data_IF_167753398243
#
_entry.id   IF_167753398243
#
_cell.length_a   1.000
_cell.length_b   1.000
_cell.length_c   1.000
_cell.angle_alpha   90.00
_cell.angle_beta   90.00
_cell.angle_gamma   90.00
#
_symmetry.space_group_name_H-M   'P 1'
#
loop_
_entity.id
_entity.type
_entity.pdbx_description
1 polymer ?
#
# COMPACT_ATOMS: atom_id res chain seq x y z
N UNK A 1 14.24 6.98 16.12
CA UNK A 1 14.41 6.39 14.94
C UNK A 1 15.65 6.23 14.53
N UNK A 2 16.31 6.76 13.87
CA UNK A 2 17.54 6.86 13.34
C UNK A 2 18.73 5.83 14.28
N UNK A 3 18.30 6.45 15.33
CA UNK A 3 19.30 5.63 16.86
C UNK A 3 18.89 4.50 16.50
N UNK A 4 17.81 3.45 16.66
CA UNK A 4 17.92 2.33 16.39
C UNK A 4 18.02 1.45 15.20
N UNK A 5 17.53 2.58 13.74
CA UNK A 5 18.42 1.70 12.74
C UNK A 5 20.10 1.70 12.63
N UNK A 6 20.57 2.37 13.44
CA UNK A 6 21.98 2.10 13.23
C UNK A 6 22.34 0.88 14.32
N UNK A 7 21.68 0.56 15.40
CA UNK A 7 21.82 -0.22 16.51
C UNK A 7 21.75 -1.75 15.73
N UNK A 8 20.25 -1.57 15.40
CA UNK A 8 19.63 -3.10 13.98
C UNK A 8 21.09 -3.45 13.27
N UNK A 9 21.09 -2.26 12.59
CA UNK A 9 22.78 -2.47 11.51
C UNK A 9 24.05 -3.10 12.19
N UNK A 10 24.19 -2.48 13.19
CA UNK A 10 25.40 -3.01 14.21
C UNK A 10 25.47 -3.97 14.52
N UNK A 11 24.06 -4.99 15.43
CA UNK A 11 23.88 -5.72 15.59
C UNK A 11 23.44 -7.01 14.47
N UNK A 12 23.27 -6.68 13.81
CA UNK A 12 23.53 -7.44 12.62
C UNK A 12 24.57 -7.94 11.69
N UNK A 13 25.25 -6.78 11.23
CA UNK A 13 26.30 -7.08 10.51
C UNK A 13 26.06 -6.14 9.53
N UNK A 14 25.14 -5.50 9.35
CA UNK A 14 24.68 -4.96 7.90
C UNK A 14 24.04 -5.71 6.93
N UNK A 15 23.55 -7.49 7.49
CA UNK A 15 23.03 -8.00 7.12
C UNK A 15 21.44 -7.92 6.57
N UNK A 16 20.95 -7.37 7.90
CA UNK A 16 19.57 -7.14 7.56
C UNK A 16 18.78 -6.09 6.76
N UNK A 17 18.33 -6.15 6.04
CA UNK A 17 17.04 -5.04 5.06
C UNK A 17 16.52 -4.42 5.88
N UNK A 18 16.41 -3.46 6.63
CA UNK A 18 15.21 -2.60 6.97
C UNK A 18 14.16 -1.91 6.08
N UNK A 19 13.37 -2.17 6.83
CA UNK A 19 11.58 -1.60 5.74
C UNK A 19 11.37 -0.40 6.84
N UNK A 20 11.14 0.70 6.35
CA UNK A 20 10.24 1.83 7.07
C UNK A 20 8.90 1.96 6.75
N UNK A 21 8.07 2.14 7.97
CA UNK A 21 6.79 2.85 7.67
C UNK A 21 6.15 3.32 8.52
N UNK A 22 6.71 4.26 8.53
CA UNK A 22 6.01 5.49 9.41
C UNK A 22 5.50 6.91 9.45
N UNK A 23 4.68 6.86 7.76
CA UNK A 23 3.90 7.81 7.53
C UNK A 23 4.98 8.64 6.70
N UNK A 24 4.12 9.87 6.99
CA UNK A 24 4.66 11.16 6.05
C UNK A 24 5.44 11.95 6.51
N UNK A 25 6.89 11.96 6.30
CA UNK A 25 7.82 12.77 7.12
C UNK A 25 8.46 13.88 6.14
N UNK A 26 9.76 14.50 6.37
CA UNK A 26 10.49 15.51 5.85
C UNK A 26 11.14 14.73 4.70
N UNK A 27 11.93 15.11 3.75
CA UNK A 27 13.22 14.97 2.83
C UNK A 27 14.37 14.42 3.65
N UNK A 28 14.31 15.52 4.42
CA UNK A 28 15.51 15.67 5.87
C UNK A 28 15.15 14.41 6.59
N UNK A 29 14.49 14.06 7.00
CA UNK A 29 13.95 12.91 8.08
C UNK A 29 14.20 11.71 7.36
N UNK A 30 13.10 11.73 5.93
CA UNK A 30 13.68 10.42 4.92
C UNK A 30 15.61 10.28 4.65
N UNK A 31 16.63 11.21 4.38
CA UNK A 31 18.03 11.25 4.33
C UNK A 31 18.37 10.88 5.77
N UNK A 32 18.21 11.36 6.64
CA UNK A 32 18.78 10.76 8.15
C UNK A 32 18.29 9.07 7.76
N UNK A 33 17.17 8.67 7.82
CA UNK A 33 17.17 7.20 7.85
C UNK A 33 18.08 6.35 6.70
N UNK A 34 17.49 6.67 5.38
CA UNK A 34 18.66 5.99 4.71
C UNK A 34 20.11 5.86 4.91
N UNK A 35 20.42 7.53 5.33
CA UNK A 35 21.91 7.12 5.85
C UNK A 35 22.09 6.26 7.09
N UNK A 36 21.64 6.27 7.70
CA UNK A 36 21.28 5.25 9.14
C UNK A 36 21.21 3.63 8.54
N UNK A 37 20.89 3.57 7.46
CA UNK A 37 21.15 2.11 7.04
C UNK A 37 19.56 1.77 6.44
N UNK A 38 18.88 2.05 6.54
CA UNK A 38 17.17 2.02 6.10
C UNK A 38 17.20 1.94 4.42
N UNK A 39 16.65 0.64 4.06
CA UNK A 39 16.70 0.12 2.80
C UNK A 39 15.71 0.22 2.11
N UNK A 40 14.23 0.01 2.85
CA UNK A 40 13.37 0.48 2.05
C UNK A 40 12.74 0.88 2.51
N UNK A 41 10.87 1.70 2.30
CA UNK A 41 10.12 2.79 2.78
C UNK A 41 8.87 2.38 2.30
N UNK A 42 7.50 2.13 3.15
CA UNK A 42 6.23 1.36 2.11
C UNK A 42 5.47 2.95 2.88
N UNK A 43 5.00 3.39 1.60
CA UNK A 43 4.04 4.61 2.40
C UNK A 43 2.76 4.39 1.24
N UNK A 44 1.97 3.85 1.74
CA UNK A 44 0.82 3.69 1.25
C UNK A 44 0.15 4.88 0.35
N UNK A 45 -0.25 4.92 -0.38
CA UNK A 45 -1.50 6.10 -1.85
C UNK A 45 -2.52 5.89 -1.22
N UNK A 46 -3.18 4.19 -0.96
CA UNK A 46 -4.31 3.82 -0.66
C UNK A 46 -5.27 3.89 -1.70
N UNK A 47 -5.28 5.05 -2.60
CA UNK A 47 -6.47 5.03 -3.49
C UNK A 47 -5.61 6.49 -4.41
N UNK A 48 -5.36 6.18 -5.84
CA UNK A 48 -4.82 7.36 -6.60
C UNK A 48 -6.07 8.20 -7.16
N UNK A 49 -7.46 7.90 -6.86
CA UNK A 49 -8.27 9.18 -6.82
C UNK A 49 -8.65 9.93 -5.91
N UNK A 50 -8.36 11.45 -6.30
CA UNK A 50 -8.13 12.10 -5.04
C UNK A 50 -9.19 12.59 -3.81
N UNK A 51 -10.70 12.08 -4.61
CA UNK A 51 -11.94 12.71 -4.04
C UNK A 51 -11.33 11.29 -2.72
N UNK A 52 -11.70 10.08 -3.37
CA UNK A 52 -11.14 9.02 -2.80
C UNK A 52 -10.48 9.32 -1.81
N UNK A 53 -9.57 9.43 -1.97
CA UNK A 53 -8.21 9.90 -0.48
C UNK A 53 -8.79 10.88 0.07
N UNK A 54 -9.17 12.06 0.28
CA UNK A 54 -9.58 12.86 0.89
C UNK A 54 -10.82 13.00 1.72
N UNK A 55 -11.72 11.23 0.84
CA UNK A 55 -12.79 11.04 1.72
C UNK A 55 -12.38 9.73 3.06
N UNK A 56 -11.37 9.35 2.89
CA UNK A 56 -10.67 8.16 3.61
C UNK A 56 -9.71 8.52 4.84
N UNK A 57 -9.06 9.76 4.41
CA UNK A 57 -8.17 10.71 6.05
C UNK A 57 -8.56 12.18 6.04
N UNK A 58 -7.97 12.26 7.12
CA UNK A 58 -7.99 13.32 7.87
C UNK A 58 -7.85 14.82 6.91
N UNK A 59 -8.83 15.75 7.10
CA UNK A 59 -8.87 16.99 6.70
C UNK A 59 -7.78 17.64 6.85
N UNK A 60 -6.47 17.81 6.77
CA UNK A 60 -5.46 18.45 7.71
C UNK A 60 -3.93 18.33 6.02
N UNK A 61 -3.11 19.07 6.40
CA UNK A 61 -1.83 19.32 5.35
C UNK A 61 -0.86 18.25 5.05
N UNK A 62 -0.73 17.54 6.34
CA UNK A 62 -0.13 16.28 6.32
C UNK A 62 -0.57 15.06 5.87
N UNK A 63 -1.99 14.89 6.41
CA UNK A 63 -2.03 13.82 5.23
C UNK A 63 -3.33 14.36 3.88
N UNK A 64 -2.44 15.50 3.21
CA UNK A 64 -3.30 15.55 1.82
C UNK A 64 -2.79 14.81 0.97
N UNK A 65 -3.72 14.49 -0.43
CA UNK A 65 -3.19 13.75 -1.36
C UNK A 65 -1.76 14.44 -1.96
N UNK A 66 -2.04 15.87 -1.86
CA UNK A 66 -0.43 15.76 -2.50
C UNK A 66 1.16 16.10 -1.61
N UNK A 67 0.64 16.00 -0.33
CA UNK A 67 1.90 15.69 0.54
C UNK A 67 2.05 14.30 0.45
N UNK A 68 1.01 13.13 0.50
CA UNK A 68 1.28 11.85 0.48
C UNK A 68 2.05 11.55 -1.03
N UNK A 69 1.99 11.93 -1.83
CA UNK A 69 2.74 11.91 -3.51
C UNK A 69 4.13 12.30 -3.09
N UNK A 70 4.08 13.93 -2.86
CA UNK A 70 5.00 14.43 -2.64
C UNK A 70 6.51 13.70 -1.96
N UNK A 71 5.91 12.69 -0.58
CA UNK A 71 6.48 12.38 -0.34
C UNK A 71 7.03 11.15 -0.62
N UNK A 72 6.34 10.26 -1.28
CA UNK A 72 6.47 9.04 -2.37
C UNK A 72 7.85 9.55 -3.12
N UNK A 73 7.82 10.47 -3.97
CA UNK A 73 8.99 11.25 -4.91
C UNK A 73 9.88 11.63 -3.75
N UNK A 74 10.20 12.55 -2.71
CA UNK A 74 10.82 12.53 -2.07
C UNK A 74 11.93 11.34 -1.56
N UNK A 75 10.77 10.04 -0.80
CA UNK A 75 11.44 8.70 -1.23
C UNK A 75 12.58 8.50 -2.41
N UNK A 76 12.06 8.76 -3.38
CA UNK A 76 12.62 7.51 -4.46
C UNK A 76 13.97 8.88 -4.46
N UNK A 77 14.00 10.36 -4.22
CA UNK A 77 14.85 11.12 -4.79
C UNK A 77 16.16 11.02 -3.45
N UNK A 78 15.68 10.29 -2.47
CA UNK A 78 16.65 10.06 -1.31
C UNK A 78 17.22 8.44 -1.20
N UNK A 79 16.96 7.78 -2.13
CA UNK A 79 17.34 6.48 -2.64
C UNK A 79 16.68 5.28 -1.33
N UNK A 80 15.90 5.59 -1.36
CA UNK A 80 14.69 4.35 -0.77
C UNK A 80 14.33 3.32 -2.08
N UNK A 81 14.42 1.55 -1.90
CA UNK A 81 13.61 0.74 -2.35
C UNK A 81 11.74 1.41 -1.84
N UNK A 82 11.35 2.01 -3.07
CA UNK A 82 9.98 2.55 -2.40
C UNK A 82 8.72 1.60 -2.27
N UNK A 83 7.90 1.33 -1.85
CA UNK A 83 7.08 0.58 -1.68
C UNK A 83 5.55 1.22 -1.10
N UNK A 84 4.98 1.53 -2.32
CA UNK A 84 3.17 1.71 -1.90
C UNK A 84 1.99 0.46 -2.16
N UNK A 85 0.86 0.98 -2.23
CA UNK A 85 -0.17 -0.15 -2.59
C UNK A 85 -1.20 0.80 -2.18
N UNK A 86 -2.76 0.45 -2.40
CA UNK A 86 -3.88 0.79 -2.43
C UNK A 86 -5.03 -0.01 -1.79
N UNK A 87 -6.33 0.16 -1.21
CA UNK A 87 -6.80 -0.29 -0.97
C UNK A 87 -8.06 -0.41 -2.64
N UNK A 88 -8.63 -1.81 -2.58
CA UNK A 88 -9.70 -2.17 -3.57
C UNK A 88 -10.83 -2.61 -2.75
N UNK A 89 -11.54 -2.32 -3.73
CA UNK A 89 -13.22 -2.23 -3.24
C UNK A 89 -13.50 -1.20 -1.98
N UNK A 90 -12.89 -0.20 -2.24
CA UNK A 90 -13.26 0.62 -1.24
C UNK A 90 -15.01 1.36 -1.95
N UNK A 91 -16.09 1.63 -1.28
CA UNK A 91 -17.30 2.77 -0.98
C UNK A 91 -16.73 4.04 -2.44
N UNK A 92 -17.62 3.25 -2.97
CA UNK A 92 -17.55 4.59 -4.64
C UNK A 92 -16.26 4.49 -5.59
N UNK A 93 -15.19 3.39 -5.26
CA UNK A 93 -14.15 2.89 -6.19
C UNK A 93 -14.90 2.31 -7.37
N UNK A 94 -14.03 2.50 -8.54
CA UNK A 94 -14.22 2.20 -9.97
C UNK A 94 -13.57 1.63 -10.12
N UNK A 95 -13.90 0.61 -11.26
CA UNK A 95 -12.56 -0.05 -11.89
C UNK A 95 -11.31 0.57 -13.21
N UNK A 96 -12.18 2.61 -13.17
CA UNK A 96 -10.70 3.01 -13.58
C UNK A 96 -10.09 3.15 -12.86
N UNK A 97 -10.42 3.35 -11.68
CA UNK A 97 -9.40 4.05 -10.23
C UNK A 97 -8.60 2.95 -10.37
N UNK A 98 -8.96 2.06 -10.26
CA UNK A 98 -7.79 0.81 -10.39
C UNK A 98 -6.92 0.48 -11.24
N UNK A 99 -7.40 1.16 -12.59
CA UNK A 99 -6.36 1.16 -13.73
C UNK A 99 -5.37 1.98 -13.80
N UNK A 100 -5.80 3.17 -13.08
CA UNK A 100 -4.73 4.69 -12.61
C UNK A 100 -4.12 3.87 -11.36
N UNK A 101 -4.29 3.61 -10.58
CA UNK A 101 -3.57 3.01 -9.39
C UNK A 101 -2.86 1.92 -10.13
N UNK A 102 -2.42 0.96 -11.16
CA UNK A 102 -1.87 0.29 -11.80
C UNK A 102 -0.85 1.56 -12.17
N UNK A 103 -1.28 2.13 -13.04
CA UNK A 103 -0.66 3.13 -14.45
C UNK A 103 0.16 3.66 -13.13
N UNK A 104 -0.33 4.54 -11.80
CA UNK A 104 0.74 4.95 -10.83
C UNK A 104 1.55 4.11 -10.38
N UNK A 105 1.49 3.18 -10.22
CA UNK A 105 2.99 2.28 -9.68
C UNK A 105 3.88 2.27 -10.88
N UNK A 106 3.69 2.38 -11.77
CA UNK A 106 4.72 2.23 -13.53
C UNK A 106 5.29 3.73 -12.69
N UNK A 107 4.30 4.87 -13.18
CA UNK A 107 4.95 6.34 -13.05
C UNK A 107 6.21 6.29 -12.04
N UNK A 108 5.34 6.37 -10.62
CA UNK A 108 6.53 5.93 -9.64
C UNK A 108 7.51 5.26 -9.67
N UNK A 109 7.24 4.40 -10.17
CA UNK A 109 8.73 3.14 -10.47
C UNK A 109 8.83 2.52 -9.08
N UNK A 110 7.39 2.02 -8.58
CA UNK A 110 7.29 1.10 -7.87
C UNK A 110 7.99 -0.15 -7.07
N UNK A 111 9.10 -0.16 -6.12
CA UNK A 111 9.65 -1.80 -6.41
C UNK A 111 8.99 -2.62 -5.58
N UNK A 112 7.80 -2.11 -4.42
CA UNK A 112 6.77 -2.63 -4.31
C UNK A 112 5.83 -2.07 -3.56
N UNK A 113 4.57 -3.62 -3.55
CA UNK A 113 3.11 -3.14 -4.05
C UNK A 113 2.32 -3.93 -2.92
N UNK A 114 1.78 -2.80 -1.89
CA UNK A 114 1.00 -3.57 -0.79
C UNK A 114 -0.06 -3.67 -1.20
N UNK A 115 -1.00 -4.00 -1.92
CA UNK A 115 -2.47 -4.12 -2.38
C UNK A 115 -3.13 -5.48 -2.05
N UNK A 116 -4.57 -4.98 -1.79
CA UNK A 116 -5.17 -5.21 -1.12
C UNK A 116 -6.71 -5.07 -0.82
N UNK A 117 -8.09 -5.79 -0.52
CA UNK A 117 -9.42 -5.47 -0.53
C UNK A 117 -9.82 -5.09 0.79
N UNK A 118 -10.70 -3.77 0.72
CA UNK A 118 -10.74 -3.25 1.47
C UNK A 118 -11.56 -3.99 3.11
N UNK A 119 -10.77 -4.21 4.26
CA UNK A 119 -11.48 -4.93 5.08
C UNK A 119 -12.58 -3.82 6.17
N UNK A 120 -14.08 -4.30 5.91
CA UNK A 120 -14.77 -2.99 6.66
C UNK A 120 -14.59 -3.14 8.09
N UNK A 121 -14.06 -2.03 8.89
CA UNK A 121 -14.24 -1.74 10.35
C UNK A 121 -15.28 -0.96 10.74
N UNK A 122 -15.80 -1.92 11.54
CA UNK A 122 -17.21 -0.91 12.08
C UNK A 122 -17.20 0.05 12.63
N UNK A 123 -16.02 0.72 13.73
CA UNK A 123 -15.60 1.66 14.36
C UNK A 123 -15.62 3.02 13.49
N UNK A 124 -15.10 2.51 12.06
CA UNK A 124 -14.67 3.63 11.14
C UNK A 124 -15.75 4.75 10.52
N UNK A 125 -15.69 5.53 10.47
CA UNK A 125 -16.88 6.52 8.90
C UNK A 125 -17.08 5.80 7.82
N UNK A 126 -15.85 5.25 7.07
CA UNK A 126 -15.77 4.51 6.19
C UNK A 126 -16.28 3.04 6.57
N UNK A 127 -16.44 2.54 7.53
CA UNK A 127 -16.54 1.31 7.72
C UNK A 127 -18.17 1.37 8.31
N UNK A 128 -18.90 2.44 8.74
CA UNK A 128 -20.58 2.48 8.83
C UNK A 128 -21.02 2.80 7.48
N UNK A 129 -20.69 3.57 6.36
CA UNK A 129 -21.33 3.46 4.76
C UNK A 129 -21.11 2.48 3.91
N UNK A 130 -20.01 1.66 4.31
CA UNK A 130 -19.72 0.48 3.94
C UNK A 130 -20.82 -0.38 4.29
N UNK A 131 -21.28 -0.53 5.78
CA UNK A 131 -22.19 -1.67 6.27
C UNK A 131 -23.67 -0.92 5.92
N UNK A 132 -23.83 0.26 5.79
CA UNK A 132 -25.30 0.92 4.85
C UNK A 132 -25.57 0.80 3.54
N UNK A 133 -24.23 0.11 2.87
CA UNK A 133 -24.43 0.03 1.38
C UNK A 133 -24.11 -1.55 1.07
N UNK A 134 -24.10 -2.56 2.12
CA UNK A 134 -23.88 -3.85 2.57
C UNK A 134 -23.04 -4.47 1.65
N UNK A 135 -21.74 -3.65 1.71
CA UNK A 135 -20.51 -4.09 1.30
C UNK A 135 -20.11 -5.09 2.15
N UNK A 136 -20.12 -5.31 3.32
CA UNK A 136 -20.00 -6.42 4.08
C UNK A 136 -20.23 -7.76 4.26
N UNK A 137 -21.36 -7.88 3.44
CA UNK A 137 -22.07 -9.23 2.96
C UNK A 137 -21.10 -10.17 2.59
N UNK A 138 -21.51 -11.75 2.79
CA UNK A 138 -20.17 -12.34 2.25
C UNK A 138 -20.46 -12.48 0.86
N UNK A 139 -20.69 -11.92 0.03
CA UNK A 139 -20.89 -12.03 -1.64
C UNK A 139 -20.22 -10.51 -2.01
N UNK A 140 -20.42 -9.51 -1.06
CA UNK A 140 -19.13 -8.50 -1.31
C UNK A 140 -18.01 -9.01 -0.86
N UNK A 141 -17.42 -9.83 0.10
CA UNK A 141 -16.26 -10.08 0.64
C UNK A 141 -15.52 -11.13 -0.40
N UNK A 142 -16.49 -11.58 -1.23
CA UNK A 142 -15.65 -12.96 -2.53
C UNK A 142 -15.55 -11.88 -3.63
N UNK A 143 -16.31 -11.34 -3.71
CA UNK A 143 -16.40 -10.12 -4.66
C UNK A 143 -15.17 -8.95 -4.53
N UNK A 144 -14.85 -8.40 -3.53
CA UNK A 144 -13.29 -7.88 -3.12
C UNK A 144 -12.23 -9.24 -2.95
N UNK A 145 -12.42 -10.04 -2.90
CA UNK A 145 -11.11 -11.02 -3.00
C UNK A 145 -10.97 -11.40 -4.44
N UNK A 146 -11.77 -10.66 -5.08
CA UNK A 146 -12.12 -11.87 -6.70
C UNK A 146 -10.97 -10.57 -7.56
N UNK A 147 -11.71 -9.29 -6.73
CA UNK A 147 -10.81 -8.39 -7.38
C UNK A 147 -9.81 -7.63 -7.11
N UNK A 148 -9.19 -8.38 -5.91
CA UNK A 148 -7.87 -8.36 -5.40
C UNK A 148 -7.13 -9.15 -6.11
N UNK A 149 -7.55 -10.59 -6.26
CA UNK A 149 -6.89 -11.40 -7.17
C UNK A 149 -6.38 -11.20 -8.31
N UNK A 150 -7.42 -10.46 -9.22
CA UNK A 150 -7.27 -9.65 -10.70
C UNK A 150 -6.50 -8.44 -10.62
N UNK A 151 -6.25 -7.74 -9.78
CA UNK A 151 -5.62 -6.37 -9.34
C UNK A 151 -3.93 -7.46 -9.26
N UNK A 152 -3.79 -8.32 -8.69
CA UNK A 152 -2.71 -8.49 -8.37
C UNK A 152 -1.74 -9.10 -9.95
N UNK A 153 -3.14 -10.22 -10.52
CA UNK A 153 -2.48 -11.21 -11.87
C UNK A 153 -2.13 -10.06 -12.63
N UNK A 154 -3.06 -8.94 -13.03
CA UNK A 154 -3.33 -7.96 -14.17
C UNK A 154 -1.80 -6.76 -13.76
N UNK A 155 -1.13 -6.47 -12.58
CA UNK A 155 -0.25 -5.86 -11.76
C UNK A 155 1.21 -6.22 -12.47
N UNK A 156 1.24 -8.17 -12.24
CA UNK A 156 2.25 -8.37 -12.29
C UNK A 156 2.35 -8.79 -13.89
N UNK A 157 1.27 -9.09 -14.81
CA UNK A 157 1.69 -8.92 -15.67
C UNK A 157 2.14 -7.56 -16.45
N UNK A 158 1.88 -6.64 -16.11
CA UNK A 158 1.74 -5.39 -17.13
C UNK A 158 3.58 -4.94 -16.03
N UNK A 159 3.77 -4.61 -15.05
CA UNK A 159 4.69 -4.33 -13.84
C UNK A 159 6.12 -5.56 -13.95
N UNK A 160 5.94 -6.80 -14.63
CA UNK A 160 7.18 -8.41 -14.70
C UNK A 160 7.12 -8.13 -13.43
N UNK A 161 8.28 -7.56 -13.11
CA UNK A 161 9.55 -7.53 -12.02
C UNK A 161 9.36 -7.05 -10.55
N UNK A 162 8.20 -6.38 -10.17
CA UNK A 162 7.97 -5.99 -9.30
C UNK A 162 7.43 -6.96 -8.29
N UNK A 163 8.02 -6.31 -6.97
CA UNK A 163 7.52 -7.36 -5.75
C UNK A 163 6.04 -6.73 -5.28
N UNK A 164 5.11 -8.12 -5.18
CA UNK A 164 3.31 -7.86 -5.12
C UNK A 164 3.47 -8.43 -3.61
N UNK A 165 3.30 -7.96 -2.93
CA UNK A 165 2.45 -8.65 -1.73
C UNK A 165 1.32 -9.69 -1.61
N UNK A 166 1.03 -11.04 -0.48
CA UNK A 166 -0.05 -11.42 -0.62
C UNK A 166 -0.50 -10.95 1.05
N UNK A 167 -1.46 -10.06 0.88
CA UNK A 167 -1.37 -9.12 2.07
C UNK A 167 -2.66 -10.03 2.73
N UNK A 168 -2.34 -9.86 4.16
CA UNK A 168 -3.41 -10.16 5.69
C UNK A 168 -4.87 -9.97 4.97
N UNK A 169 -5.25 -9.07 4.20
CA UNK A 169 -6.62 -8.21 4.09
C UNK A 169 -7.22 -9.53 3.01
N UNK A 170 -6.24 -9.85 1.96
CA UNK A 170 -6.78 -11.23 1.69
C UNK A 170 -7.18 -12.45 2.19
N UNK A 171 -6.77 -13.01 3.24
CA UNK A 171 -6.65 -13.81 4.27
C UNK A 171 -7.95 -13.45 5.23
N UNK A 172 -8.43 -12.36 5.80
CA UNK A 172 -9.09 -12.06 6.72
C UNK A 172 -10.56 -11.94 5.97
N UNK A 173 -10.61 -11.60 4.12
CA UNK A 173 -11.93 -12.72 3.89
C UNK A 173 -11.73 -13.63 3.26
N UNK A 174 -10.71 -14.30 2.94
CA UNK A 174 -10.75 -15.59 2.65
C UNK A 174 -9.90 -15.99 3.29
N UNK A 175 -9.65 -18.00 4.15
CA UNK A 175 -9.05 -18.55 4.25
C UNK A 175 -7.73 -18.95 3.86
N UNK A 176 -7.76 -18.95 2.45
CA UNK A 176 -6.54 -19.47 1.13
C UNK A 176 -6.71 -18.06 0.74
N UNK A 177 -6.69 -16.83 1.16
CA UNK A 177 -6.77 -15.40 0.32
C UNK A 177 -5.03 -15.41 0.25
N UNK A 178 -4.32 -15.91 1.16
CA UNK A 178 -2.69 -15.41 0.79
C UNK A 178 -2.32 -16.49 -0.25
N UNK A 179 -2.25 -17.62 -0.34
CA UNK A 179 -2.19 -18.41 -0.97
C UNK A 179 -2.83 -18.24 -2.56
N UNK A 180 -4.11 -17.84 -2.25
CA UNK A 180 -4.36 -17.68 -4.13
C UNK A 180 -3.85 -16.35 -4.92
N UNK A 181 -3.28 -15.58 -3.42
CA UNK A 181 -2.83 -14.06 -3.97
C UNK A 181 -1.47 -14.57 -4.41
N UNK A 182 -0.59 -15.86 -4.00
CA UNK A 182 0.40 -15.87 -4.43
C UNK A 182 0.54 -16.89 -5.68
N UNK A 183 -0.83 -17.47 -5.74
CA UNK A 183 -0.89 -18.19 -7.49
C UNK A 183 -1.22 -17.21 -8.41
N UNK A 184 -2.19 -15.77 -7.91
CA UNK A 184 -2.26 -14.91 -8.81
C UNK A 184 -1.45 -13.97 -9.36
N UNK A 185 0.32 -14.18 -8.44
CA UNK A 185 1.27 -13.75 -9.43
C UNK A 185 2.19 -12.17 -7.86
N UNK A 186 1.32 -13.01 -6.83
CA UNK A 186 2.24 -12.23 -5.69
C UNK A 186 3.83 -13.13 -4.98
N UNK A 187 4.88 -12.52 -5.06
CA UNK A 187 5.66 -13.37 -4.53
C UNK A 187 6.06 -12.52 -3.36
N UNK A 188 5.94 -12.11 -2.27
CA UNK A 188 6.33 -12.25 -0.92
C UNK A 188 4.97 -11.58 0.10
#
# INVERSE_FOLDING_TARGET
VVELIRDIKKLSNNELGITMCVGEQSEEAYRRMREAGADRYLLRIETTNKDLFEMIHPKDALHSFETRVNCLKSLRKVGFQVGTGVMIGLPGQTLNDLVNDILFYRDMDIDMIGMGPYVVHHDTPLGQRALELGIDSQEGKLERVQLGLKMIALTRLFLKDVNIAATTALQALDKLGREKGLAAGANI
#
